data_IF_834940576134
#
_entry.id   IF_834940576134
#
_cell.length_a   1.000
_cell.length_b   1.000
_cell.length_c   1.000
_cell.angle_alpha   90.00
_cell.angle_beta   90.00
_cell.angle_gamma   90.00
#
_symmetry.space_group_name_H-M   'P 1'
#
loop_
_entity.id
_entity.type
_entity.pdbx_description
1 polymer ?
#
# COMPACT_ATOMS: atom_id res chain seq x y z
N UNK A 1 5.30 9.88 6.80
CA UNK A 1 4.19 10.46 5.28
C UNK A 1 3.04 11.26 6.47
N UNK A 2 2.40 12.25 5.56
CA UNK A 2 1.32 12.77 6.22
C UNK A 2 0.14 13.26 6.17
N UNK A 3 -0.70 12.47 6.72
CA UNK A 3 -1.94 12.40 5.98
C UNK A 3 -2.77 13.59 6.02
N UNK A 4 -3.41 13.99 5.48
CA UNK A 4 -4.25 15.38 4.72
C UNK A 4 -5.48 14.88 4.94
N UNK A 5 -6.03 15.48 5.98
CA UNK A 5 -7.66 14.73 6.62
C UNK A 5 -8.57 15.96 5.65
N UNK A 6 -9.36 15.60 4.95
CA UNK A 6 -10.82 16.62 5.06
C UNK A 6 -11.84 16.11 4.39
N UNK A 7 -12.47 16.49 5.26
CA UNK A 7 -14.16 16.27 5.78
C UNK A 7 -14.41 15.01 6.17
N UNK A 8 -14.73 14.86 8.01
CA UNK A 8 -15.37 13.92 8.91
C UNK A 8 -16.58 13.84 9.14
N UNK A 9 -17.35 13.08 7.98
CA UNK A 9 -18.70 12.60 8.62
C UNK A 9 -17.97 11.55 9.16
N UNK A 10 -18.50 11.19 10.43
CA UNK A 10 -18.07 9.94 11.17
C UNK A 10 -18.21 8.65 10.28
N UNK A 11 -19.46 8.75 9.93
CA UNK A 11 -19.77 7.59 9.18
C UNK A 11 -19.07 7.66 7.55
N UNK A 12 -18.56 8.24 6.90
CA UNK A 12 -17.70 8.71 5.32
C UNK A 12 -16.27 8.85 6.17
N UNK A 13 -15.20 8.61 5.00
CA UNK A 13 -14.06 8.68 5.25
C UNK A 13 -13.27 8.20 3.97
N UNK A 14 -12.68 9.56 3.10
CA UNK A 14 -12.12 9.30 2.26
C UNK A 14 -10.27 9.90 2.48
N UNK A 15 -9.54 8.93 1.67
CA UNK A 15 -8.06 8.43 2.59
C UNK A 15 -7.25 7.93 0.92
N UNK A 16 -5.89 7.95 0.46
CA UNK A 16 -5.39 7.58 0.26
C UNK A 16 -4.59 6.34 0.50
N UNK A 17 -4.05 5.07 0.31
CA UNK A 17 -3.38 3.93 0.73
C UNK A 17 -2.15 3.58 -0.81
N UNK A 18 -1.08 3.52 -0.16
CA UNK A 18 -0.28 3.15 -1.49
C UNK A 18 -0.52 1.10 -1.07
N UNK A 19 -0.32 0.41 -2.01
CA UNK A 19 -0.43 -0.94 -2.38
C UNK A 19 0.24 -1.51 -3.26
N UNK A 20 0.55 -2.57 -2.80
CA UNK A 20 1.06 -3.37 -3.91
C UNK A 20 -0.01 -4.01 -4.74
N UNK A 21 0.24 -4.02 -6.40
CA UNK A 21 -0.36 -4.08 -7.32
C UNK A 21 -1.26 -5.74 -7.46
N UNK A 22 -0.48 -6.29 -7.42
CA UNK A 22 -0.46 -7.93 -7.79
C UNK A 22 1.06 -8.57 -7.23
N UNK A 23 0.63 -9.18 -6.02
CA UNK A 23 1.89 -9.68 -5.62
C UNK A 23 2.18 -11.13 -6.24
N UNK A 24 1.47 -11.47 -7.00
CA UNK A 24 1.95 -12.24 -8.60
C UNK A 24 2.75 -12.17 -9.81
N UNK A 25 3.07 -10.64 -9.73
CA UNK A 25 3.32 -9.91 -10.63
C UNK A 25 5.01 -10.22 -11.05
N UNK A 26 5.19 -10.36 -11.85
CA UNK A 26 7.13 -10.10 -11.72
C UNK A 26 7.45 -8.86 -11.06
N UNK A 27 7.00 -8.02 -11.45
CA UNK A 27 7.19 -6.42 -11.24
C UNK A 27 6.74 -6.03 -9.60
N UNK A 28 5.91 -6.75 -8.75
CA UNK A 28 6.56 -6.46 -7.23
C UNK A 28 6.74 -7.60 -6.24
N UNK A 29 6.76 -8.54 -7.40
CA UNK A 29 7.91 -9.35 -6.61
C UNK A 29 9.25 -9.21 -6.74
N UNK A 30 9.54 -8.65 -7.98
CA UNK A 30 10.94 -7.71 -7.57
C UNK A 30 11.44 -6.54 -6.66
N UNK A 31 10.32 -5.98 -6.84
CA UNK A 31 10.43 -4.86 -6.05
C UNK A 31 10.33 -5.14 -4.51
N UNK A 32 9.68 -6.23 -4.05
CA UNK A 32 9.44 -6.55 -2.53
C UNK A 32 11.10 -7.50 -2.29
N UNK A 33 11.42 -8.15 -2.79
CA UNK A 33 12.73 -8.59 -3.12
C UNK A 33 14.16 -7.82 -2.77
N UNK A 34 14.11 -6.62 -3.46
CA UNK A 34 14.73 -5.58 -3.55
C UNK A 34 14.62 -4.62 -2.06
N UNK A 35 13.44 -4.43 -1.70
CA UNK A 35 13.04 -3.42 -0.03
C UNK A 35 13.27 -4.83 0.96
N UNK A 36 13.09 -6.05 0.47
CA UNK A 36 13.53 -6.76 2.05
C UNK A 36 14.85 -7.59 1.87
N UNK A 37 15.75 -7.06 0.86
CA UNK A 37 17.25 -7.44 1.04
C UNK A 37 17.92 -6.87 1.72
N UNK A 38 17.70 -5.13 1.67
CA UNK A 38 18.29 -4.28 2.49
C UNK A 38 18.11 -4.34 4.03
N UNK A 39 16.78 -4.68 4.50
CA UNK A 39 16.30 -5.16 6.03
C UNK A 39 16.94 -5.92 6.80
N UNK A 40 17.02 -5.15 7.90
CA UNK A 40 17.02 -6.66 9.08
C UNK A 40 15.79 -8.04 9.19
N UNK A 41 16.40 -8.91 10.04
CA UNK A 41 15.05 -9.45 9.97
C UNK A 41 13.75 -8.48 10.85
N UNK A 42 13.92 -7.26 11.81
CA UNK A 42 12.38 -7.60 12.68
C UNK A 42 12.08 -6.40 11.52
N UNK A 43 13.19 -5.44 10.80
CA UNK A 43 12.35 -4.94 9.72
C UNK A 43 11.68 -5.14 8.66
N UNK A 44 12.29 -6.46 8.09
CA UNK A 44 11.46 -7.43 7.21
C UNK A 44 10.32 -7.45 8.31
N UNK A 45 10.01 -8.23 8.96
CA UNK A 45 8.47 -8.58 9.88
C UNK A 45 7.60 -7.48 9.38
N UNK A 46 7.95 -5.91 10.30
CA UNK A 46 7.67 -4.85 10.31
C UNK A 46 6.83 -4.84 8.66
N UNK A 47 7.60 -4.65 7.92
CA UNK A 47 7.44 -4.29 6.45
C UNK A 47 6.80 -5.01 5.77
N UNK A 48 7.02 -6.61 5.87
CA UNK A 48 5.74 -7.77 5.11
C UNK A 48 4.13 -7.58 5.62
N UNK A 49 4.10 -6.63 6.95
CA UNK A 49 2.73 -6.17 7.34
C UNK A 49 2.10 -5.22 6.22
N UNK A 50 2.98 -4.56 5.95
CA UNK A 50 2.89 -2.97 4.97
C UNK A 50 2.26 -3.31 3.68
N UNK A 51 3.42 -4.08 3.09
CA UNK A 51 3.31 -4.84 1.83
C UNK A 51 1.88 -5.35 1.46
N UNK A 52 0.86 -4.70 1.61
CA UNK A 52 -0.71 -5.11 1.41
C UNK A 52 -1.13 -5.22 -0.04
N UNK A 53 -1.97 -6.05 -0.64
CA UNK A 53 -2.52 -5.58 -2.13
C UNK A 53 -4.17 -5.04 -1.82
N UNK A 54 -4.71 -4.38 -2.80
CA UNK A 54 -5.66 -4.05 -2.93
C UNK A 54 -6.77 -4.61 -2.00
N UNK A 55 -6.93 -6.31 -1.99
CA UNK A 55 -8.00 -6.96 -1.80
C UNK A 55 -7.67 -7.02 0.16
N UNK A 56 -6.33 -7.46 0.28
CA UNK A 56 -6.29 -7.41 1.52
C UNK A 56 -6.03 -6.35 2.62
N UNK A 57 -6.14 -4.96 1.74
CA UNK A 57 -6.58 -3.87 2.53
C UNK A 57 -7.66 -3.93 2.63
N UNK A 58 -9.03 -3.94 1.44
CA UNK A 58 -10.49 -4.09 1.80
C UNK A 58 -11.09 -5.11 2.42
N UNK A 59 -9.97 -6.48 2.94
CA UNK A 59 -9.94 -6.98 4.03
C UNK A 59 -10.31 -6.17 4.91
N UNK A 60 -9.06 -5.99 5.56
CA UNK A 60 -8.66 -4.54 6.62
C UNK A 60 -9.85 -4.16 7.06
N UNK A 61 -10.30 -3.03 5.55
CA UNK A 61 -11.24 -2.56 5.96
C UNK A 61 -12.56 -3.01 6.08
N UNK A 62 -12.92 -4.00 5.79
CA UNK A 62 -14.39 -4.84 6.22
C UNK A 62 -14.66 -5.28 7.76
N UNK A 63 -13.25 -5.81 8.04
CA UNK A 63 -12.78 -6.46 9.52
C UNK A 63 -12.82 -5.04 10.48
N UNK A 64 -12.58 -4.42 9.53
CA UNK A 64 -12.32 -2.64 10.78
C UNK A 64 -13.97 -2.05 10.96
N UNK A 65 -15.54 -2.73 10.16
CA UNK A 65 -16.59 -2.26 10.06
C UNK A 65 -16.94 -1.34 9.04
N UNK A 66 -15.96 -1.43 8.05
CA UNK A 66 -17.13 -0.65 6.85
C UNK A 66 -17.49 -1.37 5.85
N UNK A 67 -18.50 -0.55 5.58
CA UNK A 67 -19.38 -1.76 4.53
C UNK A 67 -19.54 -1.47 3.20
N UNK A 68 -18.84 -0.45 2.85
CA UNK A 68 -18.83 -0.18 1.73
C UNK A 68 -17.03 0.09 1.33
N UNK A 69 -16.42 -0.06 0.41
CA UNK A 69 -14.94 0.84 0.14
C UNK A 69 -14.90 0.69 -1.13
N UNK A 70 -14.85 1.50 -1.83
CA UNK A 70 -14.56 1.56 -3.22
C UNK A 70 -13.31 2.30 -3.72
N UNK A 71 -12.23 1.80 -4.23
CA UNK A 71 -11.04 2.35 -4.29
C UNK A 71 -11.13 2.70 -6.06
N UNK A 72 -9.93 3.75 -5.99
CA UNK A 72 -9.70 4.36 -7.37
C UNK A 72 -8.28 4.71 -7.35
N UNK A 73 -7.72 3.63 -8.43
CA UNK A 73 -6.44 4.21 -8.61
C UNK A 73 -5.62 5.50 -9.27
N UNK A 74 -4.83 6.01 -8.75
CA UNK A 74 -4.23 6.85 -8.84
C UNK A 74 -3.19 6.99 -9.72
N UNK A 75 -2.31 5.96 -9.41
CA UNK A 75 -0.89 5.89 -10.36
C UNK A 75 -0.91 4.07 -9.92
N UNK A 76 -0.16 3.19 -11.40
CA UNK A 76 0.66 1.70 -11.37
C UNK A 76 1.69 2.21 -9.88
N UNK A 77 2.20 0.63 -10.00
CA UNK A 77 3.79 0.15 -9.26
C UNK A 77 4.40 1.04 -10.14
N UNK A 78 5.51 1.61 -9.87
CA UNK A 78 6.94 2.22 -10.84
C UNK A 78 7.55 0.53 -11.44
N UNK A 79 7.64 0.94 -12.90
CA UNK A 79 8.41 -0.17 -13.33
C UNK A 79 9.79 -0.73 -12.45
N UNK A 80 10.13 -1.47 -11.95
CA UNK A 80 11.23 -2.43 -11.66
C UNK A 80 12.35 -1.88 -11.84
N UNK A 81 13.65 -0.99 -11.26
CA UNK A 81 15.05 -0.56 -11.71
C UNK A 81 15.66 -1.82 -12.11
N UNK A 82 16.54 -1.50 -13.03
CA UNK A 82 18.02 -2.59 -13.36
C UNK A 82 18.71 -2.56 -12.63
N UNK A 83 18.43 -2.75 -11.30
CA UNK A 83 19.31 -2.65 -9.94
C UNK A 83 19.31 -3.69 -8.92
N UNK A 84 20.36 -3.79 -8.21
CA UNK A 84 20.29 -4.97 -7.02
C UNK A 84 19.90 -4.50 -5.56
N UNK A 85 20.06 -2.79 -5.64
CA UNK A 85 19.44 -2.27 -4.55
C UNK A 85 18.52 -1.56 -4.29
N UNK A 86 18.01 -1.23 -3.05
CA UNK A 86 16.11 -0.72 -3.01
C UNK A 86 16.93 1.06 -3.50
N UNK A 87 16.20 1.52 -4.59
CA UNK A 87 16.38 2.62 -4.68
C UNK A 87 16.14 4.12 -4.03
N UNK A 88 14.85 4.01 -2.90
CA UNK A 88 14.35 4.98 -2.14
C UNK A 88 14.80 4.62 -0.56
N UNK A 89 15.50 5.67 -0.26
CA UNK A 89 16.10 6.03 1.05
C UNK A 89 14.79 6.78 1.99
N UNK A 90 13.96 5.60 2.86
CA UNK A 90 13.27 6.56 4.19
C UNK A 90 11.84 5.90 3.03
N UNK A 91 11.77 5.96 2.19
CA UNK A 91 10.29 6.05 0.96
C UNK A 91 10.23 4.56 0.96
N UNK A 92 9.65 3.72 1.59
CA UNK A 92 9.54 2.51 1.34
C UNK A 92 7.94 2.01 0.38
N UNK A 93 7.16 3.11 0.61
CA UNK A 93 6.06 2.78 -0.22
C UNK A 93 6.34 3.81 -1.45
N UNK A 94 7.35 4.20 -2.22
CA UNK A 94 7.60 5.20 -3.54
C UNK A 94 7.47 4.73 -4.56
N UNK A 95 7.25 3.18 -4.49
CA UNK A 95 7.49 2.18 -5.77
C UNK A 95 6.00 1.84 -5.82
N UNK A 96 5.06 1.69 -4.96
CA UNK A 96 3.74 0.95 -4.96
C UNK A 96 2.58 1.93 -5.92
N UNK A 97 1.82 0.95 -5.97
CA UNK A 97 0.70 1.34 -6.74
C UNK A 97 -0.59 2.26 -5.27
N UNK A 98 -1.01 3.64 -5.86
CA UNK A 98 -1.36 4.82 -4.86
C UNK A 98 -2.72 4.65 -5.31
N UNK A 99 -4.10 4.50 -4.78
CA UNK A 99 -5.04 4.35 -4.61
C UNK A 99 -5.94 5.36 -3.50
N UNK A 100 -7.11 6.18 -4.18
CA UNK A 100 -8.13 6.57 -3.03
C UNK A 100 -9.15 5.97 -2.76
N UNK A 101 -9.19 5.73 -1.67
CA UNK A 101 -10.38 4.67 -1.05
C UNK A 101 -11.47 5.91 -0.20
N UNK A 102 -12.88 5.68 -0.96
CA UNK A 102 -14.02 5.65 -0.49
C UNK A 102 -14.35 4.68 0.80
N UNK A 103 -14.68 4.88 1.94
CA UNK A 103 -14.82 4.35 3.13
C UNK A 103 -16.26 4.38 3.47
N UNK A 104 -17.49 3.84 3.93
CA UNK A 104 -18.50 4.05 4.56
C UNK A 104 -18.89 3.11 5.77
N UNK A 105 -19.12 3.94 6.82
CA UNK A 105 -19.78 2.82 8.28
C UNK A 105 -21.22 2.78 8.14
N UNK A 106 -21.77 1.89 8.81
CA UNK A 106 -23.54 2.10 9.04
C UNK A 106 -23.88 3.38 9.57
#
# INVERSE_FOLDING_TARGET
MATYLQDFDEKHTIYTKSVVEDHESENSKKWISLLLSDLDYNEQLWCKNELLDVNQWLKICNDAGFVENNGIKIYSELPVPDTDKFPFENEIAQWMAEYVFNSIKP
#
